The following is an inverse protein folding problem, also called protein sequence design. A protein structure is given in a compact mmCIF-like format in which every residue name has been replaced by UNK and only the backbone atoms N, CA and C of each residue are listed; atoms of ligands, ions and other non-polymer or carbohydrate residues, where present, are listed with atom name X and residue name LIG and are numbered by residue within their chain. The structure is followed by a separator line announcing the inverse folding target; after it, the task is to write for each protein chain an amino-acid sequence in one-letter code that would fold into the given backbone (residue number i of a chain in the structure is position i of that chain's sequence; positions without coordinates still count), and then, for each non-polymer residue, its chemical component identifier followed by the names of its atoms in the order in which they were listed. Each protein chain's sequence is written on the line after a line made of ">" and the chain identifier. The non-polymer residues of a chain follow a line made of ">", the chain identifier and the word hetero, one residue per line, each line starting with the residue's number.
data_IF_373141667099
#
_entry.id   IF_373141667099
#
_cell.length_a   1.000
_cell.length_b   1.000
_cell.length_c   1.000
_cell.angle_alpha   90.00
_cell.angle_beta   90.00
_cell.angle_gamma   90.00
#
_symmetry.space_group_name_H-M   'P 1'
#
loop_
_entity.id
_entity.type
_entity.pdbx_description
1 polymer ?
#
# COMPACT_ATOMS: atom_id res chain seq x y z
N UNK A 1 -5.73 -2.65 -7.15
CA UNK A 1 -4.81 -0.88 -7.06
C UNK A 1 -3.88 -1.18 -8.16
N UNK A 2 -4.14 -0.78 -9.85
CA UNK A 2 -3.08 -0.87 -10.69
C UNK A 2 -1.53 0.12 -10.00
N UNK A 3 -0.25 -0.81 -10.38
CA UNK A 3 0.82 -0.30 -10.04
C UNK A 3 1.70 0.46 -10.84
N UNK A 4 2.40 1.69 -10.83
CA UNK A 4 3.42 1.37 -12.26
C UNK A 4 4.44 1.56 -11.23
N UNK A 5 5.24 0.69 -11.54
CA UNK A 5 6.82 0.17 -10.99
C UNK A 5 7.88 1.44 -11.64
N UNK A 6 7.60 2.16 -12.79
CA UNK A 6 8.78 3.28 -12.91
C UNK A 6 8.49 4.61 -12.14
N UNK A 7 7.71 4.28 -11.15
CA UNK A 7 8.10 5.32 -9.94
C UNK A 7 8.77 5.51 -8.70
N UNK A 8 8.81 4.05 -8.83
CA UNK A 8 10.05 3.15 -7.82
C UNK A 8 11.24 2.89 -8.20
N UNK A 9 12.24 2.90 -6.89
CA UNK A 9 13.46 3.16 -7.12
C UNK A 9 13.41 1.24 -7.76
N UNK A 10 14.79 1.26 -8.62
CA UNK A 10 15.30 -0.31 -9.06
C UNK A 10 15.29 -1.35 -8.16
N UNK A 11 15.40 -1.33 -7.20
CA UNK A 11 15.52 -2.52 -6.33
C UNK A 11 14.26 -3.00 -5.64
N UNK A 12 12.84 -1.76 -5.84
CA UNK A 12 12.00 -1.98 -5.07
C UNK A 12 11.64 -3.68 -5.16
N UNK A 13 11.32 -3.83 -6.59
CA UNK A 13 10.88 -5.83 -6.30
C UNK A 13 11.68 -6.72 -6.25
N UNK A 14 13.00 -6.46 -6.09
CA UNK A 14 14.01 -6.90 -5.58
C UNK A 14 14.60 -7.23 -4.31
N UNK A 15 14.34 -6.46 -3.29
CA UNK A 15 14.83 -6.27 -2.01
C UNK A 15 13.83 -5.45 -0.89
N UNK A 16 12.97 -4.53 -1.56
CA UNK A 16 12.04 -3.65 -0.67
C UNK A 16 11.09 -4.18 -0.29
N UNK A 17 10.82 -5.15 -1.61
CA UNK A 17 9.29 -5.76 -1.20
C UNK A 17 9.41 -6.87 -0.48
N UNK A 18 11.06 -8.18 -0.79
CA UNK A 18 10.76 -8.93 -0.64
C UNK A 18 11.13 -8.86 1.23
N UNK A 19 11.74 -7.45 1.81
CA UNK A 19 12.05 -7.79 2.94
C UNK A 19 11.17 -7.43 3.73
N UNK A 20 10.11 -6.23 3.28
CA UNK A 20 8.98 -5.94 4.53
C UNK A 20 8.12 -7.19 4.18
N UNK A 21 7.52 -7.99 3.17
CA UNK A 21 6.85 -9.07 3.73
C UNK A 21 7.71 -10.22 4.31
N UNK A 22 9.18 -10.41 4.25
CA UNK A 22 9.41 -11.45 5.66
C UNK A 22 9.54 -10.68 6.60
N UNK A 23 10.02 -9.17 6.57
CA UNK A 23 9.14 -8.79 8.35
C UNK A 23 8.12 -8.96 9.01
N UNK A 24 7.46 -8.82 8.01
CA UNK A 24 5.55 -8.96 8.20
C UNK A 24 5.39 -10.48 8.23
N UNK A 25 6.33 -11.16 7.93
CA UNK A 25 5.80 -13.22 8.33
C UNK A 25 5.03 -13.30 6.98
N UNK A 26 5.34 -12.52 5.72
CA UNK A 26 4.03 -13.29 4.90
C UNK A 26 2.61 -13.53 5.31
N UNK A 27 2.63 -11.96 6.15
CA UNK A 27 0.92 -11.63 6.40
C UNK A 27 0.81 -10.33 6.70
N UNK A 28 -0.63 -10.30 6.72
CA UNK A 28 -1.06 -8.75 6.56
C UNK A 28 -0.32 -7.99 8.02
N UNK A 29 0.04 -6.54 7.95
CA UNK A 29 0.32 -6.26 9.21
C UNK A 29 -1.22 -5.48 10.47
N UNK A 30 -1.93 -5.33 9.86
CA UNK A 30 -3.25 -4.91 9.80
C UNK A 30 -4.09 -5.86 10.66
N UNK A 31 -4.36 -7.05 9.57
CA UNK A 31 -5.40 -7.89 10.10
C UNK A 31 -4.84 -9.65 9.72
N UNK A 32 -3.63 -9.44 10.06
CA UNK A 32 -2.78 -10.97 9.95
C UNK A 32 -3.50 -12.12 8.91
N UNK A 33 -3.94 -11.67 8.05
CA UNK A 33 -4.24 -12.69 6.88
C UNK A 33 -2.99 -13.37 6.38
N UNK A 34 -2.93 -14.40 6.16
CA UNK A 34 -2.16 -14.91 5.48
C UNK A 34 -1.66 -14.33 3.78
N UNK A 35 -0.53 -14.27 3.40
CA UNK A 35 -0.48 -14.05 1.83
C UNK A 35 -1.07 -15.34 0.84
N UNK A 36 -1.83 -14.85 -0.23
CA UNK A 36 -2.17 -16.00 -1.01
C UNK A 36 -3.19 -16.65 -0.16
N UNK A 37 -3.51 -16.72 0.36
CA UNK A 37 -5.23 -17.30 0.97
C UNK A 37 -6.01 -17.45 0.33
N UNK A 38 -6.62 -18.69 -0.38
CA UNK A 38 -8.02 -18.09 -1.23
C UNK A 38 -9.17 -17.61 -0.11
N UNK A 39 -10.04 -16.94 -0.69
CA UNK A 39 -10.98 -16.15 -0.35
C UNK A 39 -12.56 -16.99 -1.02
N UNK A 40 -13.38 -16.83 -0.68
CA UNK A 40 -14.99 -17.05 -1.47
C UNK A 40 -14.76 -18.66 -2.05
N UNK A 41 -15.37 -18.43 -2.91
CA UNK A 41 -15.58 -20.14 -3.90
C UNK A 41 -16.52 -20.81 -3.82
N UNK A 42 -17.87 -20.36 -3.16
CA UNK A 42 -19.18 -21.49 -3.61
C UNK A 42 -19.64 -21.75 -4.73
N UNK A 43 -19.52 -20.58 -5.40
CA UNK A 43 -20.02 -20.95 -7.42
C UNK A 43 -18.84 -19.98 -8.00
N UNK A 44 -18.56 -19.35 -7.75
CA UNK A 44 -17.14 -18.87 -8.48
C UNK A 44 -15.43 -19.30 -8.35
N UNK A 45 -14.76 -18.93 -9.36
CA UNK A 45 -13.58 -19.30 -8.76
C UNK A 45 -12.75 -18.47 -7.65
N UNK A 46 -12.48 -19.27 -6.40
CA UNK A 46 -11.66 -18.38 -5.18
C UNK A 46 -10.61 -17.56 -5.73
N UNK A 47 -10.25 -16.63 -5.40
CA UNK A 47 -9.51 -15.22 -5.16
C UNK A 47 -8.87 -15.35 -4.48
N UNK A 48 -7.31 -15.51 -4.31
CA UNK A 48 -6.11 -14.91 -4.13
C UNK A 48 -5.84 -13.84 -2.98
N UNK A 49 -5.88 -13.97 -1.88
CA UNK A 49 -5.53 -12.50 -0.98
C UNK A 49 -4.19 -12.08 -1.60
N UNK A 50 -3.66 -10.99 -2.06
CA UNK A 50 -2.22 -11.02 -2.24
C UNK A 50 -2.15 -9.86 -1.48
N UNK A 51 -0.88 -9.56 -0.57
CA UNK A 51 -0.31 -8.37 -0.02
C UNK A 51 0.50 -7.68 -0.66
N UNK A 52 0.64 -6.73 -0.65
CA UNK A 52 1.04 -5.29 -1.37
C UNK A 52 1.65 -4.48 0.17
N UNK A 53 2.55 -3.45 -0.29
CA UNK A 53 3.29 -2.79 0.39
C UNK A 53 2.42 -0.65 0.35
N UNK A 54 1.88 -0.53 1.14
CA UNK A 54 1.37 0.37 1.70
C UNK A 54 2.71 1.43 1.97
N UNK A 55 2.41 3.26 1.45
CA UNK A 55 3.25 3.83 2.15
C UNK A 55 2.30 4.60 3.28
N UNK A 56 3.16 4.63 4.31
CA UNK A 56 2.33 5.46 5.31
C UNK A 56 2.38 6.41 5.48
N UNK A 57 2.89 7.09 4.79
CA UNK A 57 3.20 8.93 4.23
C UNK A 57 2.00 9.06 2.84
N UNK A 58 1.76 8.05 2.52
CA UNK A 58 0.85 8.42 0.68
C UNK A 58 1.47 8.73 -0.23
N UNK A 59 3.06 8.40 -0.08
CA UNK A 59 3.76 8.98 -1.55
C UNK A 59 4.89 7.95 -1.81
N UNK A 60 4.47 7.47 -3.13
CA UNK A 60 4.70 6.32 -3.99
C UNK A 60 5.88 6.80 -4.72
N UNK A 61 6.49 8.14 -4.58
CA UNK A 61 7.75 8.95 -5.38
C UNK A 61 8.93 9.39 -4.28
N UNK A 62 8.83 8.76 -3.07
CA UNK A 62 9.66 8.99 -1.62
C UNK A 62 10.78 7.44 -1.93
N UNK A 63 11.95 7.59 -2.97
CA UNK A 63 12.80 6.85 -2.69
C UNK A 63 13.48 6.49 -2.10
N UNK A 64 13.63 7.07 -1.03
CA UNK A 64 14.33 7.13 0.23
C UNK A 64 13.45 6.68 1.64
N UNK A 65 12.68 6.02 1.43
CA UNK A 65 11.18 5.46 2.28
C UNK A 65 12.14 4.69 2.87
N UNK A 66 12.08 5.50 4.58
CA UNK A 66 12.21 3.90 5.63
C UNK A 66 11.46 2.94 5.79
N UNK A 67 12.07 1.91 5.94
CA UNK A 67 11.14 0.67 5.98
C UNK A 67 9.86 0.33 7.24
N UNK A 68 9.96 1.40 7.97
CA UNK A 68 9.33 1.90 9.41
C UNK A 68 8.11 2.40 8.70
N UNK A 69 7.98 3.37 7.61
CA UNK A 69 7.02 4.11 7.00
C UNK A 69 6.35 2.92 5.89
N UNK A 70 6.81 1.97 5.61
CA UNK A 70 6.31 0.70 4.74
C UNK A 70 5.46 0.18 5.68
N UNK A 71 4.08 -1.14 4.82
CA UNK A 71 3.59 -1.86 6.14
C UNK A 71 3.02 -3.04 4.72
N UNK A 72 3.36 -4.32 5.27
CA UNK A 72 2.52 -4.80 4.38
C UNK A 72 1.29 -5.17 4.44
N UNK A 73 0.23 -4.88 3.13
CA UNK A 73 -1.07 -4.98 3.32
C UNK A 73 -1.78 -5.92 2.92
N UNK A 74 -3.05 -6.63 3.17
CA UNK A 74 -4.04 -6.91 1.64
C UNK A 74 -4.50 -6.46 1.48
N UNK A 75 -4.98 -6.54 -0.11
CA UNK A 75 -5.91 -5.97 -0.60
C UNK A 75 -6.97 -5.21 -0.03
N UNK A 76 -7.46 -5.62 1.06
CA UNK A 76 -9.07 -4.99 1.90
C UNK A 76 -8.32 -4.21 2.87
N UNK A 77 -7.60 -4.95 3.00
CA UNK A 77 -7.06 -3.23 4.46
C UNK A 77 -6.16 -2.04 3.48
N UNK A 78 -5.55 -2.01 2.54
CA UNK A 78 -4.83 -1.37 2.05
C UNK A 78 -5.78 -0.39 1.10
N UNK A 79 -7.22 -0.93 0.65
CA UNK A 79 -7.78 0.11 0.03
C UNK A 79 -8.77 0.55 0.80
N UNK A 80 -9.01 0.39 2.31
CA UNK A 80 -9.51 1.03 3.66
C UNK A 80 -8.64 1.68 3.74
N UNK A 81 -7.57 1.70 3.95
CA UNK A 81 -6.61 2.85 4.62
C UNK A 81 -6.53 4.19 3.47
N UNK A 82 -6.37 3.42 2.23
CA UNK A 82 -6.33 4.22 0.71
C UNK A 82 -7.63 5.30 0.57
N UNK A 83 -8.61 4.71 1.14
CA UNK A 83 -10.20 5.42 1.24
C UNK A 83 -10.35 7.02 1.35
N UNK A 84 -9.54 7.47 2.37
CA UNK A 84 -9.99 8.93 2.84
C UNK A 84 -8.79 9.58 1.97
N UNK A 85 -7.61 9.20 1.33
CA UNK A 85 -7.03 9.81 0.66
C UNK A 85 -7.56 9.77 -1.07
N UNK A 86 -8.02 8.30 -1.53
CA UNK A 86 -8.69 8.45 -2.62
C UNK A 86 -10.09 9.24 -2.59
N UNK A 87 -10.68 9.75 -1.60
CA UNK A 87 -11.86 10.38 -1.62
C UNK A 87 -11.63 11.83 -2.30
N UNK A 88 -10.33 12.52 -1.61
CA UNK A 88 -10.04 13.64 -1.48
C UNK A 88 -9.32 13.58 -2.76
N UNK A 89 -8.37 12.81 -3.59
CA UNK A 89 -7.87 13.31 -4.84
C UNK A 89 -8.87 13.11 -5.51
N UNK A 90 -10.50 12.27 -5.54
CA UNK A 90 -11.21 12.07 -6.69
C UNK A 90 -12.20 13.71 -6.32
N UNK A 91 -12.53 14.54 -5.09
CA UNK A 91 -12.93 15.32 -5.36
C UNK A 91 -12.21 16.80 -5.82
N UNK A 92 -10.47 16.62 -5.24
CA UNK A 92 -10.10 18.00 -5.75
C UNK A 92 -8.95 17.70 -7.09
N UNK A 93 -8.98 16.59 -7.25
CA UNK A 93 -7.86 16.32 -7.90
C UNK A 93 -6.39 15.84 -7.89
N UNK A 94 -5.63 15.05 -8.52
CA UNK A 94 -4.39 14.80 -7.98
C UNK A 94 -3.62 15.34 -7.54
N UNK A 95 -3.64 16.43 -7.84
CA UNK A 95 -2.31 18.14 -7.71
C UNK A 95 -2.88 18.60 -6.41
N UNK A 96 -4.16 18.32 -6.08
CA UNK A 96 -4.93 18.96 -5.16
C UNK A 96 -3.81 19.00 -3.36
N UNK A 97 -3.14 18.16 -3.18
CA UNK A 97 -2.53 18.35 -2.17
C UNK A 97 -0.95 18.78 -2.35
N UNK A 98 -0.83 18.94 -3.19
CA UNK A 98 1.25 19.60 -3.95
C UNK A 98 1.28 20.90 -3.58
N UNK A 99 0.20 21.66 -3.54
CA UNK A 99 0.25 23.27 -3.68
C UNK A 99 -0.56 23.61 -1.74
N UNK A 100 -1.02 22.64 -0.62
CA UNK A 100 -1.08 23.07 0.37
C UNK A 100 -0.43 22.90 1.40
N UNK A 101 0.04 24.19 1.67
CA UNK A 101 0.68 24.66 2.51
C UNK A 101 0.71 23.54 4.24
N UNK A 102 1.92 22.48 4.77
CA UNK A 102 1.43 22.00 5.72
C UNK A 102 1.61 22.76 6.58
N UNK A 103 0.69 23.12 7.71
CA UNK A 103 0.59 23.79 9.00
C UNK A 103 1.30 22.77 10.29
N UNK A 104 2.40 23.50 10.10
CA UNK A 104 3.12 22.99 11.31
C UNK A 104 2.56 23.25 12.84
N UNK A 105 1.75 21.98 13.10
CA UNK A 105 1.02 22.72 14.67
C UNK A 105 2.29 22.42 15.64
N UNK A 106 1.94 23.29 16.54
CA UNK A 106 2.80 23.13 17.36
C UNK A 106 3.25 22.14 18.69
#
# INVERSE_FOLDING_TARGET
>A
MPIDYSKYPPNWLTEIRPRILLRANHCCEVCGVPNYTPIGGTFQKPKKVILTIAHLDHDPENWDVQDERLQAMCQKCHLQYDRLNNAYKRKYGKNASQNQIKLELP
#
